data_IF_566107922075
#
_entry.id   IF_566107922075
#
_cell.length_a   1.000
_cell.length_b   1.000
_cell.length_c   1.000
_cell.angle_alpha   90.00
_cell.angle_beta   90.00
_cell.angle_gamma   90.00
#
_symmetry.space_group_name_H-M   'P 1'
#
loop_
_entity.id
_entity.type
_entity.pdbx_description
1 polymer ?
#
# COMPACT_ATOMS: atom_id res chain seq x y z
N UNK A 1 -2.06 -22.46 21.51
CA UNK A 1 -2.11 -20.70 21.36
C UNK A 1 -1.07 -19.95 20.66
N UNK A 2 -1.61 -20.02 19.36
CA UNK A 2 -0.74 -19.50 18.66
C UNK A 2 -0.20 -17.46 18.16
N UNK A 3 1.19 -18.11 18.06
CA UNK A 3 1.57 -16.51 18.25
C UNK A 3 1.46 -15.69 16.90
N UNK A 4 0.48 -14.63 17.72
CA UNK A 4 0.04 -14.05 16.28
C UNK A 4 0.71 -13.23 16.09
N UNK A 5 1.47 -12.14 16.70
CA UNK A 5 2.37 -11.40 16.98
C UNK A 5 3.49 -11.14 16.23
N UNK A 6 4.00 -12.11 15.17
CA UNK A 6 5.20 -11.80 14.12
C UNK A 6 5.03 -11.36 12.96
N UNK A 7 3.63 -11.13 12.56
CA UNK A 7 3.67 -10.86 11.26
C UNK A 7 3.45 -9.40 11.05
N UNK A 8 3.08 -8.88 11.85
CA UNK A 8 2.81 -7.49 11.60
C UNK A 8 4.05 -6.55 11.80
N UNK A 9 4.60 -6.85 13.04
CA UNK A 9 5.87 -6.62 13.28
C UNK A 9 7.12 -6.11 11.93
N UNK A 10 7.11 -6.98 11.38
CA UNK A 10 8.01 -7.46 9.77
C UNK A 10 7.91 -6.62 8.45
N UNK A 11 5.98 -6.60 8.34
CA UNK A 11 5.67 -5.78 7.39
C UNK A 11 5.70 -4.30 6.97
N UNK A 12 6.03 -3.58 8.11
CA UNK A 12 6.51 -1.93 7.65
C UNK A 12 8.00 -2.09 7.43
N UNK A 13 8.89 -2.61 7.83
CA UNK A 13 9.84 -2.24 7.24
C UNK A 13 10.18 -2.98 5.99
N UNK A 14 9.35 -4.31 5.34
CA UNK A 14 9.69 -4.65 4.01
C UNK A 14 8.98 -3.53 2.94
N UNK A 15 7.67 -2.76 3.42
CA UNK A 15 7.04 -1.98 2.32
C UNK A 15 8.05 -0.63 2.53
N UNK A 16 8.59 -0.23 3.48
CA UNK A 16 9.48 1.33 3.71
C UNK A 16 10.51 0.62 2.49
N UNK A 17 11.31 -0.61 2.78
CA UNK A 17 12.24 -1.00 1.55
C UNK A 17 11.53 -0.39 0.23
N UNK A 18 10.41 -1.57 -0.04
CA UNK A 18 10.10 -1.31 -1.55
C UNK A 18 9.98 -0.01 -1.77
N UNK A 19 9.25 0.58 -1.41
CA UNK A 19 8.94 2.14 -1.68
C UNK A 19 9.78 2.78 -1.81
N UNK A 20 10.89 2.49 -1.09
CA UNK A 20 12.55 3.17 -1.23
C UNK A 20 12.82 2.44 -2.53
N UNK A 21 13.06 1.80 -2.81
CA UNK A 21 13.85 0.70 -4.22
C UNK A 21 12.98 1.50 -5.08
N UNK A 22 11.29 1.54 -5.16
CA UNK A 22 10.96 2.21 -6.03
C UNK A 22 11.10 3.50 -6.63
N UNK A 23 10.83 4.06 -5.75
CA UNK A 23 11.51 5.93 -5.92
C UNK A 23 12.68 5.60 -6.62
N UNK A 24 13.59 5.40 -6.09
CA UNK A 24 15.47 4.73 -6.61
C UNK A 24 15.20 3.83 -7.67
N UNK A 25 14.02 4.14 -8.81
CA UNK A 25 13.90 2.81 -10.20
C UNK A 25 15.23 1.73 -9.81
N UNK A 26 15.75 0.84 -8.14
CA UNK A 26 16.35 -0.27 -8.69
C UNK A 26 15.68 -1.47 -8.73
N UNK A 27 14.21 -1.81 -8.51
CA UNK A 27 13.52 -2.71 -8.07
C UNK A 27 11.64 -2.94 -8.43
N UNK A 28 11.85 -2.76 -10.27
CA UNK A 28 10.76 -2.51 -10.76
C UNK A 28 9.44 -4.07 -10.50
N UNK A 29 10.41 -5.55 -10.37
CA UNK A 29 9.14 -5.93 -10.06
C UNK A 29 8.22 -6.13 -9.30
N UNK A 30 8.80 -5.77 -8.16
CA UNK A 30 7.39 -5.25 -6.81
C UNK A 30 6.66 -4.22 -7.27
N UNK A 31 6.72 -3.84 -8.11
CA UNK A 31 5.58 -2.13 -8.38
C UNK A 31 4.20 -2.60 -8.89
N UNK A 32 4.39 -4.00 -9.86
CA UNK A 32 2.98 -4.43 -10.06
C UNK A 32 1.90 -4.97 -8.81
N UNK A 33 2.64 -5.61 -8.35
CA UNK A 33 2.23 -5.77 -6.96
C UNK A 33 1.75 -4.38 -5.95
N UNK A 34 2.96 -3.61 -5.70
CA UNK A 34 2.16 -2.10 -5.47
C UNK A 34 1.13 -1.34 -5.63
N UNK A 35 1.28 -1.35 -6.83
CA UNK A 35 0.41 -0.51 -7.89
C UNK A 35 -0.95 -1.32 -7.73
N UNK A 36 -0.99 -2.48 -7.73
CA UNK A 36 -2.06 -3.21 -7.64
C UNK A 36 -3.22 -2.73 -5.94
N UNK A 37 -1.90 -3.02 -5.35
CA UNK A 37 -2.55 -2.88 -3.65
C UNK A 37 -2.91 -1.54 -3.36
N UNK A 38 -2.54 -0.19 -4.08
CA UNK A 38 -2.67 0.80 -3.63
C UNK A 38 -4.31 1.55 -4.37
N UNK A 39 -4.10 0.32 -5.99
CA UNK A 39 -5.47 0.65 -6.75
C UNK A 39 -6.91 -0.06 -5.97
N UNK A 40 -6.51 -0.89 -5.38
CA UNK A 40 -7.27 -1.77 -4.08
C UNK A 40 -7.84 -0.99 -3.12
N UNK A 41 -6.51 -0.19 -2.56
CA UNK A 41 -7.15 0.32 -1.61
C UNK A 41 -7.76 2.03 -1.96
N UNK A 42 -7.64 2.26 -3.20
CA UNK A 42 -8.67 3.21 -3.92
C UNK A 42 -9.80 2.82 -3.75
N UNK A 43 -10.27 1.85 -4.62
CA UNK A 43 -11.36 1.59 -5.15
C UNK A 43 -12.50 1.34 -3.82
N UNK A 44 -11.79 0.46 -2.49
CA UNK A 44 -12.56 0.46 -1.23
C UNK A 44 -12.88 2.13 -0.60
N UNK A 45 -11.51 2.99 -0.83
CA UNK A 45 -11.64 4.33 -0.86
C UNK A 45 -12.73 5.14 -1.12
N UNK A 46 -13.07 4.72 -2.14
CA UNK A 46 -13.91 5.28 -3.31
C UNK A 46 -15.49 4.50 -3.05
N UNK A 47 -15.69 3.68 -2.23
CA UNK A 47 -16.89 2.89 -2.19
C UNK A 47 -17.03 2.20 -3.44
N UNK A 48 -16.39 2.33 -4.30
CA UNK A 48 -16.37 0.97 -5.43
C UNK A 48 -16.18 -0.53 -4.93
N UNK A 49 -15.50 -1.32 -4.23
CA UNK A 49 -14.96 -2.36 -3.46
C UNK A 49 -15.32 -2.13 -1.63
N UNK A 50 -16.11 -3.55 -1.54
CA UNK A 50 -16.18 -3.66 -0.49
C UNK A 50 -14.64 -3.99 0.56
N UNK A 51 -14.31 -3.60 1.87
CA UNK A 51 -13.82 -3.66 2.54
C UNK A 51 -13.06 -5.18 2.82
N UNK A 52 -14.04 -5.98 3.06
CA UNK A 52 -14.01 -7.38 2.78
C UNK A 52 -13.35 -8.27 1.79
N UNK A 53 -13.60 -7.71 0.50
CA UNK A 53 -13.28 -8.50 -0.78
C UNK A 53 -11.18 -7.75 -0.62
N UNK A 54 -10.53 -7.46 -0.19
CA UNK A 54 -9.51 -7.39 -0.07
C UNK A 54 -8.59 -8.21 -0.03
N UNK A 55 -7.86 -8.40 -0.91
CA UNK A 55 -6.71 -9.20 -1.22
C UNK A 55 -6.12 -9.86 -0.15
N UNK A 56 -5.49 -11.20 0.40
CA UNK A 56 -4.76 -11.58 1.56
C UNK A 56 -3.49 -11.36 1.47
N UNK A 57 -2.99 -10.98 -0.40
CA UNK A 57 -1.53 -10.47 -0.39
C UNK A 57 -1.36 -9.16 -0.08
N UNK A 58 -0.74 -8.02 0.48
CA UNK A 58 -0.81 -6.91 0.73
C UNK A 58 -1.79 -6.48 1.75
N UNK A 59 -3.04 -7.54 2.23
CA UNK A 59 -3.63 -6.86 3.10
C UNK A 59 -3.16 -5.88 4.12
N UNK A 60 -1.97 -6.17 5.00
CA UNK A 60 -1.64 -5.20 5.52
C UNK A 60 -1.57 -3.92 5.34
N UNK A 61 -0.61 -3.43 4.03
CA UNK A 61 -0.46 -2.08 3.14
C UNK A 61 -1.66 -1.86 3.08
N UNK A 62 -2.65 -2.55 2.51
CA UNK A 62 -4.31 -1.83 2.16
C UNK A 62 -4.55 -1.24 3.14
N UNK A 63 -5.07 -1.90 3.98
CA UNK A 63 -5.99 -1.38 5.33
C UNK A 63 -4.99 -0.35 6.32
N UNK A 64 -3.48 -0.54 5.87
CA UNK A 64 -2.87 0.88 6.20
C UNK A 64 -2.72 2.27 5.84
N UNK A 65 -2.76 2.05 4.46
CA UNK A 65 -3.43 3.16 3.40
C UNK A 65 -4.95 3.84 3.43
N UNK A 66 -5.94 2.61 3.86
CA UNK A 66 -7.06 3.31 4.07
C UNK A 66 -7.29 3.97 5.91
N UNK A 67 -6.61 3.47 6.25
CA UNK A 67 -6.57 4.09 7.89
C UNK A 67 -5.86 5.28 8.00
N UNK A 68 -4.09 5.49 7.05
CA UNK A 68 -3.44 6.54 7.02
C UNK A 68 -3.19 7.47 5.98
N UNK A 69 -3.98 7.38 5.24
CA UNK A 69 -3.99 7.65 3.34
C UNK A 69 -5.29 8.15 2.67
N UNK A 70 -6.54 7.81 3.39
CA UNK A 70 -7.30 7.65 2.60
C UNK A 70 -7.79 8.87 1.72
N UNK A 71 -7.55 9.92 2.52
CA UNK A 71 -7.85 11.18 1.97
C UNK A 71 -7.24 11.16 0.50
N UNK A 72 -5.42 11.00 0.54
CA UNK A 72 -4.88 10.81 -0.74
C UNK A 72 -5.47 10.32 -1.66
N UNK A 73 -5.72 8.92 -1.23
CA UNK A 73 -6.29 8.17 -1.76
C UNK A 73 -7.52 8.39 -2.54
N UNK A 74 -8.56 9.26 -2.44
CA UNK A 74 -9.59 9.94 -3.58
C UNK A 74 -9.28 10.57 -4.25
N UNK A 75 -8.19 11.26 -3.98
CA UNK A 75 -7.69 12.32 -4.92
C UNK A 75 -6.75 11.37 -6.20
N UNK A 76 -6.13 10.24 -5.73
CA UNK A 76 -5.58 9.50 -7.06
C UNK A 76 -6.49 9.47 -8.46
N UNK A 77 -5.93 9.84 -8.77
CA UNK A 77 -6.26 9.88 -10.44
C UNK A 77 -5.59 8.61 -11.53
N UNK A 78 -5.90 7.41 -12.09
CA UNK A 78 -5.51 6.85 -12.93
C UNK A 78 -5.26 5.20 -12.00
N UNK A 79 -4.69 4.77 -12.98
CA UNK A 79 -4.19 3.86 -12.66
C UNK A 79 -2.38 3.11 -12.06
N UNK A 80 -1.91 4.46 -12.72
CA UNK A 80 -0.35 3.99 -12.61
C UNK A 80 0.23 4.54 -11.20
N UNK A 81 0.74 4.67 -10.65
CA UNK A 81 1.37 5.60 -9.57
C UNK A 81 2.98 6.04 -10.01
N UNK A 82 3.58 7.13 -9.50
CA UNK A 82 4.37 8.14 -9.44
C UNK A 82 5.28 8.16 -8.14
N UNK A 83 6.54 8.45 -8.38
CA UNK A 83 7.29 8.85 -7.06
C UNK A 83 6.67 9.64 -6.24
N UNK A 84 6.11 10.72 -6.27
CA UNK A 84 5.49 11.24 -5.74
C UNK A 84 4.46 10.39 -5.30
N UNK A 85 3.42 10.08 -5.10
CA UNK A 85 2.49 9.11 -4.64
C UNK A 85 3.17 8.15 -4.01
N UNK A 86 4.81 7.37 -4.30
CA UNK A 86 5.39 6.68 -3.30
C UNK A 86 5.63 7.14 -2.19
N UNK A 87 6.22 8.63 -1.92
CA UNK A 87 7.09 9.21 -1.25
C UNK A 87 5.86 9.86 -0.41
N UNK A 88 4.45 9.81 -0.80
CA UNK A 88 3.46 10.32 -0.06
C UNK A 88 2.96 9.19 1.28
N UNK A 89 3.46 7.69 0.28
CA UNK A 89 3.06 6.54 0.85
C UNK A 89 3.72 6.30 2.07
N UNK A 90 5.38 6.62 1.89
CA UNK A 90 6.54 6.03 2.71
C UNK A 90 6.60 6.97 3.85
N UNK A 91 6.11 8.27 3.77
CA UNK A 91 6.16 9.28 5.22
C UNK A 91 5.01 8.86 6.29
N UNK A 92 3.66 8.29 5.42
CA UNK A 92 3.01 7.53 6.77
C UNK A 92 3.55 6.26 7.10
N UNK A 93 4.59 5.60 6.34
CA UNK A 93 4.81 4.25 6.93
C UNK A 93 5.86 4.73 7.91
N UNK A 94 6.57 5.69 7.71
CA UNK A 94 7.89 5.94 8.97
C UNK A 94 6.98 6.76 10.43
#
# INVERSE_FOLDING_TARGET
MAKSTSYFQTQVPFYIKVLENLIDNKDLDEKGGIDSAIFEAKEVAKGNKQVFSIGKEHYYFVTTLLTRYKDNLLDLEGNSFDEETYSGILEILK
#
